data_IF_274247455570
#
_entry.id   IF_274247455570
#
_cell.length_a   1.000
_cell.length_b   1.000
_cell.length_c   1.000
_cell.angle_alpha   90.00
_cell.angle_beta   90.00
_cell.angle_gamma   90.00
#
_symmetry.space_group_name_H-M   'P 1'
#
loop_
_entity.id
_entity.type
_entity.pdbx_description
1 polymer ?
#
# COMPACT_ATOMS: atom_id res chain seq x y z
N UNK A 1 -1.33 -35.78 2.09
CA UNK A 1 -2.08 -35.07 0.67
C UNK A 1 -3.37 -34.14 0.70
N UNK A 2 -4.81 -34.55 0.65
CA UNK A 2 -5.96 -34.02 0.78
C UNK A 2 -5.99 -33.05 2.32
N UNK A 3 -5.67 -34.43 2.58
CA UNK A 3 -6.16 -33.25 4.81
C UNK A 3 -4.51 -32.22 4.72
N UNK A 4 -3.62 -32.25 4.12
CA UNK A 4 -2.70 -31.34 4.39
C UNK A 4 -3.31 -29.66 3.39
N UNK A 5 -3.69 -30.28 2.42
CA UNK A 5 -4.30 -29.40 1.31
C UNK A 5 -4.88 -28.40 2.05
N UNK A 6 -5.79 -28.97 2.44
CA UNK A 6 -7.17 -28.42 3.34
C UNK A 6 -6.51 -27.83 4.70
N UNK A 7 -5.67 -28.07 5.06
CA UNK A 7 -5.07 -27.46 6.85
C UNK A 7 -4.67 -26.37 6.35
N UNK A 8 -3.72 -26.28 4.33
CA UNK A 8 -2.98 -25.35 4.47
C UNK A 8 -4.04 -24.30 4.12
N UNK A 9 -5.21 -24.49 3.03
CA UNK A 9 -6.10 -23.65 2.73
C UNK A 9 -6.95 -22.93 4.00
N UNK A 10 -7.09 -23.38 4.85
CA UNK A 10 -7.50 -23.23 6.27
C UNK A 10 -6.49 -21.93 6.58
N UNK A 11 -5.44 -22.10 6.77
CA UNK A 11 -4.15 -21.43 7.43
C UNK A 11 -4.18 -20.51 6.67
N UNK A 12 -3.88 -20.13 5.56
CA UNK A 12 -4.13 -19.22 4.62
C UNK A 12 -5.29 -18.36 4.55
N UNK A 13 -6.43 -18.70 4.64
CA UNK A 13 -7.82 -18.01 4.91
C UNK A 13 -7.67 -17.28 6.61
N UNK A 14 -7.23 -18.04 7.65
CA UNK A 14 -6.94 -17.15 8.42
C UNK A 14 -6.21 -15.88 8.54
N UNK A 15 -5.05 -16.48 7.29
CA UNK A 15 -4.05 -15.27 7.56
C UNK A 15 -4.44 -13.98 6.97
N UNK A 16 -5.37 -14.17 5.43
CA UNK A 16 -6.08 -13.07 5.19
C UNK A 16 -6.66 -12.57 5.88
N UNK A 17 -7.66 -12.96 6.80
CA UNK A 17 -8.65 -12.27 7.78
C UNK A 17 -7.87 -11.68 9.12
N UNK A 18 -6.76 -11.99 9.80
CA UNK A 18 -5.82 -11.50 10.53
C UNK A 18 -5.30 -10.28 9.66
N UNK A 19 -4.93 -10.26 8.64
CA UNK A 19 -3.85 -9.32 7.83
C UNK A 19 -5.10 -8.16 7.59
N UNK A 20 -6.59 -8.27 7.43
CA UNK A 20 -7.13 -7.49 6.84
C UNK A 20 -7.73 -6.42 8.29
N UNK A 21 -7.66 -7.15 9.28
CA UNK A 21 -8.46 -6.84 10.72
C UNK A 21 -7.20 -5.66 10.79
N UNK A 22 -5.74 -6.40 10.58
CA UNK A 22 -4.68 -5.35 11.15
C UNK A 22 -4.89 -3.64 10.31
N UNK A 23 -4.91 -4.71 8.94
CA UNK A 23 -5.05 -3.23 7.82
C UNK A 23 -5.98 -2.51 8.31
N UNK A 24 -7.25 -2.66 8.86
CA UNK A 24 -8.59 -1.86 9.38
C UNK A 24 -7.91 -0.58 10.20
N UNK A 25 -7.70 -1.79 11.61
CA UNK A 25 -6.88 -0.48 12.48
C UNK A 25 -5.84 0.09 12.30
N UNK A 26 -4.64 -0.08 11.41
CA UNK A 26 -3.90 0.34 10.71
C UNK A 26 -4.39 1.96 10.05
N UNK A 27 -5.44 1.69 9.14
CA UNK A 27 -5.85 3.02 8.14
C UNK A 27 -6.81 4.03 8.98
N UNK A 28 -7.41 3.32 9.79
CA UNK A 28 -8.16 3.99 10.75
C UNK A 28 -7.72 4.64 11.83
N UNK A 29 -5.92 4.50 12.23
CA UNK A 29 -4.98 5.25 12.95
C UNK A 29 -4.21 6.18 12.07
N UNK A 30 -4.86 6.66 10.94
CA UNK A 30 -3.95 7.52 9.61
C UNK A 30 -3.07 6.99 8.96
N UNK A 31 -2.98 5.41 8.62
CA UNK A 31 -2.09 4.85 7.59
C UNK A 31 -2.61 5.55 6.24
N UNK A 32 -1.78 5.58 5.55
CA UNK A 32 -2.24 6.20 4.40
C UNK A 32 -1.42 4.93 3.28
N UNK A 33 -2.44 4.75 2.37
CA UNK A 33 -2.26 3.86 1.56
C UNK A 33 -2.74 4.29 -0.32
N UNK A 34 -1.38 4.70 -0.92
CA UNK A 34 -1.24 4.97 -1.96
C UNK A 34 -0.74 4.40 -2.95
N UNK A 35 -1.37 4.00 -3.63
CA UNK A 35 -1.70 3.12 -4.94
C UNK A 35 -0.92 3.34 -5.91
N UNK A 36 1.15 2.57 -6.32
CA UNK A 36 1.19 3.54 -7.72
C UNK A 36 0.95 2.00 -8.55
N UNK A 37 0.77 2.33 -9.73
CA UNK A 37 0.52 1.28 -10.71
C UNK A 37 2.25 0.72 -11.14
N UNK A 38 2.42 -0.34 -11.05
CA UNK A 38 3.80 -1.31 -11.16
C UNK A 38 3.20 -2.10 -12.93
N UNK A 39 4.24 -1.48 -13.62
CA UNK A 39 4.59 -1.85 -14.98
C UNK A 39 5.19 -3.20 -15.01
N UNK A 40 4.87 -4.25 -15.56
CA UNK A 40 5.68 -5.02 -15.65
C UNK A 40 5.90 -5.41 -17.37
N UNK A 41 7.72 -5.34 -18.02
CA UNK A 41 7.86 -5.47 -18.99
C UNK A 41 7.72 -7.20 -19.73
N UNK A 42 7.20 -7.19 -20.46
CA UNK A 42 7.37 -8.54 -21.53
C UNK A 42 8.68 -8.59 -21.96
N UNK A 43 9.25 -9.79 -22.30
CA UNK A 43 10.40 -9.75 -23.24
C UNK A 43 9.73 -11.09 -23.77
N UNK A 44 10.48 -11.21 -24.96
CA UNK A 44 10.51 -12.32 -25.91
C UNK A 44 10.91 -13.79 -25.39
N UNK A 45 12.10 -13.77 -24.25
CA UNK A 45 12.27 -14.95 -23.59
C UNK A 45 11.97 -14.29 -22.34
N UNK A 46 10.56 -15.11 -21.42
CA UNK A 46 10.65 -14.44 -20.09
C UNK A 46 11.44 -14.82 -19.26
N UNK A 47 11.88 -16.07 -19.57
CA UNK A 47 13.05 -16.71 -18.26
C UNK A 47 14.30 -15.83 -18.45
N UNK A 48 14.88 -15.27 -19.26
CA UNK A 48 16.02 -14.53 -19.59
C UNK A 48 15.69 -13.12 -19.52
N UNK A 49 14.72 -12.63 -19.58
CA UNK A 49 14.52 -11.33 -19.69
C UNK A 49 15.19 -10.65 -20.73
N UNK A 50 15.22 -11.82 -21.90
CA UNK A 50 15.99 -10.81 -22.84
C UNK A 50 15.31 -10.59 -24.06
N UNK A 51 15.73 -10.31 -25.42
CA UNK A 51 15.23 -10.48 -26.91
C UNK A 51 14.79 -8.85 -26.69
N UNK A 52 13.61 -8.81 -27.62
CA UNK A 52 13.10 -7.88 -27.54
C UNK A 52 11.60 -7.58 -26.65
N UNK A 53 11.51 -6.47 -26.62
CA UNK A 53 10.73 -6.03 -25.61
C UNK A 53 9.04 -6.17 -26.36
N UNK A 54 7.75 -6.79 -26.27
CA UNK A 54 7.02 -7.39 -26.48
C UNK A 54 5.87 -6.62 -25.76
N UNK A 55 5.91 -6.45 -24.72
CA UNK A 55 4.55 -5.30 -23.84
C UNK A 55 4.84 -4.96 -22.69
N UNK A 56 4.23 -4.01 -22.46
CA UNK A 56 4.33 -3.18 -21.17
C UNK A 56 3.11 -3.50 -20.40
N UNK A 57 2.76 -4.46 -19.40
CA UNK A 57 1.38 -4.46 -18.82
C UNK A 57 1.46 -4.28 -17.49
N UNK A 58 0.35 -3.67 -16.86
CA UNK A 58 0.45 -3.48 -15.04
C UNK A 58 0.08 -4.47 -14.80
N UNK A 59 0.70 -4.76 -13.10
CA UNK A 59 0.49 -5.50 -12.80
C UNK A 59 -0.92 -5.46 -11.87
N UNK A 60 -1.50 -6.73 -12.05
CA UNK A 60 -3.13 -6.35 -11.39
C UNK A 60 -2.37 -6.48 -9.79
N UNK A 61 -2.83 -5.84 -9.01
CA UNK A 61 -2.85 -6.54 -7.25
C UNK A 61 -3.88 -7.42 -6.66
N UNK A 62 -3.40 -8.85 -6.57
CA UNK A 62 -3.89 -9.95 -5.99
C UNK A 62 -4.18 -9.23 -4.75
N UNK A 63 -5.06 -9.61 -3.95
CA UNK A 63 -5.39 -9.99 -2.61
C UNK A 63 -4.22 -10.26 -1.74
N UNK A 64 -3.20 -11.45 -2.35
CA UNK A 64 -2.57 -11.92 -1.38
C UNK A 64 -1.35 -10.95 -1.27
N UNK A 65 -1.24 -10.58 -2.52
CA UNK A 65 -0.14 -8.97 -2.30
C UNK A 65 -0.57 -7.75 -0.96
N UNK A 66 -1.57 -7.57 -1.30
CA UNK A 66 -1.85 -6.80 -0.06
C UNK A 66 -2.09 -7.41 1.69
N UNK A 67 -2.20 -9.10 1.67
CA UNK A 67 -2.03 -9.84 2.76
C UNK A 67 -0.41 -9.55 3.43
N UNK A 68 -0.01 -10.15 2.33
CA UNK A 68 2.19 -10.48 2.68
C UNK A 68 1.92 -8.85 3.04
N UNK A 69 1.72 -8.08 2.23
CA UNK A 69 2.90 -6.19 2.68
C UNK A 69 2.21 -6.29 4.23
N UNK A 70 0.94 -6.26 4.51
CA UNK A 70 0.29 -5.64 5.99
C UNK A 70 1.09 -6.74 6.90
N UNK A 71 1.21 -8.05 6.44
CA UNK A 71 1.94 -8.87 7.51
C UNK A 71 3.45 -8.41 8.11
N UNK A 72 3.85 -7.83 6.68
CA UNK A 72 5.53 -7.48 6.94
C UNK A 72 5.23 -5.66 7.40
N UNK A 73 4.33 -5.55 7.50
CA UNK A 73 4.53 -4.23 8.29
C UNK A 73 4.26 -4.24 9.48
N UNK A 74 3.26 -5.09 9.87
CA UNK A 74 3.27 -5.70 11.20
C UNK A 74 4.20 -6.57 11.48
N UNK A 75 5.00 -6.79 11.31
CA UNK A 75 6.17 -7.55 11.86
C UNK A 75 7.03 -6.87 11.79
N UNK A 76 7.67 -5.85 11.05
CA UNK A 76 8.33 -4.45 11.38
C UNK A 76 8.53 -4.06 12.43
N UNK A 77 7.03 -3.33 12.72
CA UNK A 77 6.55 -2.87 13.98
C UNK A 77 6.53 -3.24 14.84
N UNK A 78 6.74 -4.43 14.89
CA UNK A 78 6.79 -5.38 16.43
C UNK A 78 8.64 -5.44 16.58
N UNK A 79 9.15 -5.54 15.71
CA UNK A 79 10.70 -6.31 15.56
C UNK A 79 11.46 -4.76 15.94
N UNK A 80 10.71 -3.36 15.65
CA UNK A 80 11.33 -2.17 15.98
C UNK A 80 11.10 -1.99 17.49
N UNK A 81 9.65 -2.17 17.62
CA UNK A 81 9.38 -2.25 19.04
C UNK A 81 10.59 -2.75 20.13
N UNK A 82 11.03 -3.89 20.00
CA UNK A 82 11.71 -4.76 20.43
C UNK A 82 12.97 -4.76 20.37
N UNK A 83 13.54 -4.07 19.34
CA UNK A 83 14.98 -3.59 19.26
C UNK A 83 15.05 -2.00 20.02
N UNK A 84 13.83 -1.45 20.25
CA UNK A 84 14.24 -0.37 21.02
C UNK A 84 14.29 -0.12 22.63
N UNK A 85 13.35 -1.62 22.60
CA UNK A 85 13.36 -1.94 24.27
C UNK A 85 14.87 -2.41 24.44
N UNK A 86 14.97 -2.76 24.06
CA UNK A 86 16.59 -3.70 24.31
C UNK A 86 17.76 -2.67 23.88
N UNK A 87 17.94 -2.14 22.73
CA UNK A 87 18.82 -1.04 22.76
C UNK A 87 18.32 0.44 22.48
N UNK A 88 17.81 1.25 23.21
CA UNK A 88 17.34 2.49 22.70
C UNK A 88 18.22 3.30 22.03
N UNK A 89 19.51 3.43 22.49
CA UNK A 89 20.62 4.04 21.53
C UNK A 89 21.22 3.63 20.29
N UNK A 90 20.90 2.48 20.47
CA UNK A 90 21.79 1.88 19.40
C UNK A 90 21.11 0.56 18.13
N UNK A 91 19.65 1.11 18.45
CA UNK A 91 18.67 0.69 17.18
C UNK A 91 18.41 1.39 15.74
N UNK A 92 18.44 0.34 15.07
CA UNK A 92 18.62 0.53 13.36
C UNK A 92 17.13 1.09 13.20
N UNK A 93 16.58 2.24 13.16
CA UNK A 93 15.38 2.73 13.34
C UNK A 93 14.76 3.51 11.88
N UNK A 94 13.58 3.36 11.12
CA UNK A 94 13.08 4.12 9.54
C UNK A 94 12.24 4.89 10.54
N UNK A 95 12.25 6.52 9.65
CA UNK A 95 11.02 7.66 10.25
C UNK A 95 11.06 7.91 8.95
N UNK A 96 9.88 8.46 8.55
CA UNK A 96 9.08 9.43 7.57
C UNK A 96 8.69 10.70 8.34
N UNK A 97 9.49 11.69 7.85
CA UNK A 97 9.17 12.82 8.53
C UNK A 97 7.72 13.87 7.81
N UNK A 98 6.90 14.50 8.29
CA UNK A 98 6.03 14.83 7.77
C UNK A 98 6.05 15.91 6.96
N UNK A 99 5.74 15.71 5.29
CA UNK A 99 5.91 16.57 4.37
C UNK A 99 5.85 18.25 4.32
N UNK A 100 6.27 18.97 3.80
CA UNK A 100 6.07 20.40 3.96
C UNK A 100 4.54 20.54 3.62
N UNK A 101 3.76 21.54 3.89
CA UNK A 101 2.41 21.50 3.33
C UNK A 101 3.09 22.39 1.79
N UNK A 102 3.48 23.07 0.91
CA UNK A 102 4.29 23.94 -0.11
C UNK A 102 3.98 22.39 -0.80
N UNK A 103 4.71 21.51 -0.51
CA UNK A 103 4.50 20.35 -1.47
C UNK A 103 2.94 19.55 -2.18
N UNK A 104 2.11 19.97 -1.40
CA UNK A 104 0.43 19.98 -1.39
C UNK A 104 -0.22 20.70 -2.36
N UNK A 105 0.58 22.29 -2.42
CA UNK A 105 0.42 23.04 -3.53
C UNK A 105 -0.56 23.02 -5.03
N UNK A 106 0.47 22.23 -5.26
CA UNK A 106 -0.32 20.95 -6.72
C UNK A 106 -1.17 20.82 -6.64
N UNK A 107 -1.66 19.81 -5.98
CA UNK A 107 -2.11 18.72 -5.98
C UNK A 107 -3.66 19.67 -5.32
N UNK A 108 -3.48 20.47 -4.69
CA UNK A 108 -4.94 21.01 -3.58
C UNK A 108 -5.37 21.73 -5.30
N UNK A 109 -3.97 22.68 -5.61
CA UNK A 109 -4.69 23.52 -6.91
C UNK A 109 -5.48 22.66 -8.05
N UNK A 110 -4.98 21.57 -8.47
CA UNK A 110 -5.35 20.61 -9.51
C UNK A 110 -6.74 20.02 -9.16
N UNK A 111 -7.02 19.90 -7.92
CA UNK A 111 -8.33 19.13 -6.76
C UNK A 111 -8.99 20.23 -7.66
N UNK A 112 -8.88 21.55 -7.17
CA UNK A 112 -9.72 21.97 -6.81
C UNK A 112 -10.26 22.93 -8.01
N UNK A 113 -10.09 22.86 -9.49
CA UNK A 113 -9.69 23.01 -10.29
C UNK A 113 -10.98 21.68 -11.25
N UNK A 114 -11.26 20.66 -10.48
CA UNK A 114 -12.46 19.86 -10.76
C UNK A 114 -13.37 19.98 -9.36
N UNK A 115 -13.42 20.94 -8.97
CA UNK A 115 -14.32 20.94 -8.00
C UNK A 115 -13.98 19.92 -6.72
N UNK A 116 -12.77 19.55 -6.47
CA UNK A 116 -12.63 18.62 -5.44
C UNK A 116 -11.40 19.48 -4.15
N UNK A 117 -11.89 18.78 -2.94
CA UNK A 117 -10.98 19.30 -1.78
C UNK A 117 -10.25 18.26 -1.22
N UNK A 118 -8.76 18.34 -1.59
CA UNK A 118 -8.34 17.74 -0.71
C UNK A 118 -7.69 18.27 0.78
N UNK A 119 -7.64 17.50 1.90
CA UNK A 119 -7.47 18.03 3.13
C UNK A 119 -5.96 17.66 3.88
N UNK A 120 -5.22 18.75 4.00
CA UNK A 120 -4.11 18.21 4.13
C UNK A 120 -3.14 18.27 5.81
N UNK A 121 -4.55 18.54 6.79
CA UNK A 121 -4.26 18.87 8.08
C UNK A 121 -3.49 17.10 8.87
N UNK A 122 -3.70 15.85 8.46
CA UNK A 122 -3.41 14.97 8.72
C UNK A 122 -3.36 13.74 7.74
N UNK A 123 -2.73 12.28 7.92
CA UNK A 123 -2.84 11.39 7.30
C UNK A 123 -4.05 11.05 7.28
N UNK A 124 -4.62 11.08 8.22
CA UNK A 124 -6.22 10.34 8.06
C UNK A 124 -7.19 11.29 7.52
N UNK A 125 -6.95 12.84 7.50
CA UNK A 125 -8.07 13.54 6.83
C UNK A 125 -7.75 13.59 5.46
N UNK A 126 -6.46 13.55 5.09
CA UNK A 126 -6.11 13.32 3.79
C UNK A 126 -6.33 12.24 3.23
N UNK A 127 -6.57 10.59 3.90
CA UNK A 127 -6.62 9.62 3.08
C UNK A 127 -8.13 9.89 3.01
N UNK A 128 -8.91 10.44 3.95
CA UNK A 128 -10.51 10.17 3.79
C UNK A 128 -10.79 11.30 2.48
N UNK A 129 -10.30 12.61 2.18
CA UNK A 129 -10.00 13.82 1.11
C UNK A 129 -10.13 13.16 -0.22
N UNK A 130 -9.37 11.65 -0.34
CA UNK A 130 -8.41 11.16 -1.17
C UNK A 130 -9.40 10.47 -1.67
N UNK A 131 -9.78 9.33 -0.50
CA UNK A 131 -10.64 8.27 -0.66
C UNK A 131 -12.38 9.06 -1.63
N UNK A 132 -12.47 10.22 -0.83
CA UNK A 132 -14.10 10.90 -1.28
C UNK A 132 -13.76 11.70 -2.89
N UNK A 133 -12.83 11.65 -3.03
CA UNK A 133 -12.12 12.66 -4.78
C UNK A 133 -12.66 11.48 -5.67
N UNK A 134 -14.07 11.35 -6.17
CA UNK A 134 -14.43 11.09 -7.26
C UNK A 134 -14.91 11.95 -8.04
N UNK A 135 -14.31 11.92 -9.39
CA UNK A 135 -14.79 12.40 -10.39
C UNK A 135 -15.73 11.73 -11.78
N UNK A 136 -17.05 11.92 -11.77
CA UNK A 136 -17.80 11.77 -12.56
C UNK A 136 -17.60 12.04 -13.92
N UNK A 137 -16.83 12.43 -14.27
CA UNK A 137 -17.17 12.91 -15.88
C UNK A 137 -15.38 12.42 -15.90
N UNK A 138 -14.97 11.57 -15.17
CA UNK A 138 -13.47 11.02 -15.44
C UNK A 138 -14.01 9.39 -15.25
N UNK A 139 -13.94 8.37 -16.31
CA UNK A 139 -14.81 7.10 -16.18
C UNK A 139 -13.42 6.43 -15.91
N UNK A 140 -12.15 6.63 -16.11
CA UNK A 140 -11.24 5.84 -15.77
C UNK A 140 -10.21 6.61 -14.52
N UNK A 141 -10.92 6.75 -13.45
CA UNK A 141 -10.49 6.21 -12.23
C UNK A 141 -10.49 4.69 -11.47
N UNK A 142 -8.94 4.44 -12.27
CA UNK A 142 -9.56 3.09 -11.35
C UNK A 142 -9.18 3.06 -10.26
#
# INVERSE_FOLDING_TARGET
>A
MLKELGRLEESIKLLVDVASTIRTRRVARGGLELDSIEISVRFADPETRSGKLEDLVPKEPLEMHSTVAELMIFANHWVARRCLESYPERSCLRRHPPPRPEFFDELQRCAASRGLRVDIESNCSLGQSLAAADDPNDPESF
#
